data_IF_103485732986
#
_entry.id   IF_103485732986
#
_cell.length_a   1.000
_cell.length_b   1.000
_cell.length_c   1.000
_cell.angle_alpha   90.00
_cell.angle_beta   90.00
_cell.angle_gamma   90.00
#
_symmetry.space_group_name_H-M   'P 1'
#
loop_
_entity.id
_entity.type
_entity.pdbx_description
1 polymer ?
#
# COMPACT_ATOMS: atom_id res chain seq x y z
N UNK A 1 -6.57 12.13 2.15
CA UNK A 1 -5.42 11.37 3.32
C UNK A 1 -4.77 12.47 3.77
N UNK A 2 -5.82 13.42 5.12
CA UNK A 2 -5.04 14.68 5.87
C UNK A 2 -4.21 13.88 6.66
N UNK A 3 -4.17 12.53 7.39
CA UNK A 3 -4.14 12.10 8.55
C UNK A 3 -2.82 10.91 8.24
N UNK A 4 -2.39 10.69 6.94
CA UNK A 4 -1.09 10.05 6.40
C UNK A 4 -1.31 9.02 6.97
N UNK A 5 -2.38 8.24 6.97
CA UNK A 5 -3.02 6.98 7.31
C UNK A 5 -3.25 6.17 6.08
N UNK A 6 -3.40 4.50 5.40
CA UNK A 6 -4.04 4.03 4.61
C UNK A 6 -5.09 3.76 4.73
N UNK A 7 -6.41 3.97 4.29
CA UNK A 7 -7.58 3.33 4.12
C UNK A 7 -8.02 1.66 4.54
N UNK A 8 -8.23 1.05 4.99
CA UNK A 8 -9.22 -0.44 5.20
C UNK A 8 -10.90 0.13 4.98
N UNK A 9 -11.46 -0.66 3.95
CA UNK A 9 -12.79 -1.25 3.21
C UNK A 9 -12.69 -2.88 3.66
N UNK A 10 -13.32 -2.95 4.55
CA UNK A 10 -14.07 -4.45 4.86
C UNK A 10 -15.37 -4.46 4.26
N UNK A 11 -15.65 -5.53 4.07
CA UNK A 11 -16.99 -6.30 3.76
C UNK A 11 -17.00 -7.70 3.08
N UNK A 12 -17.97 -7.86 2.73
CA UNK A 12 -18.42 -8.83 1.24
C UNK A 12 -17.74 -9.15 0.32
N UNK A 13 -17.75 -9.92 -0.65
CA UNK A 13 -17.15 -10.18 -1.82
C UNK A 13 -18.35 -9.83 -2.76
N UNK A 14 -17.93 -8.23 -4.40
CA UNK A 14 -19.20 -8.30 -5.04
C UNK A 14 -19.67 -6.72 -4.35
N UNK A 15 -19.64 -6.11 -3.12
CA UNK A 15 -19.52 -5.03 -2.32
C UNK A 15 -19.16 -3.96 -3.36
N UNK A 16 -18.39 -3.93 -4.14
CA UNK A 16 -17.64 -2.98 -4.94
C UNK A 16 -16.54 -2.06 -4.17
N UNK A 17 -16.04 -3.01 -3.27
CA UNK A 17 -14.97 -2.24 -2.14
C UNK A 17 -13.84 -1.27 -2.98
N UNK A 18 -13.16 -1.89 -4.34
CA UNK A 18 -12.15 -1.98 -4.73
C UNK A 18 -12.38 -0.90 -5.87
N UNK A 19 -13.59 -1.17 -6.64
CA UNK A 19 -14.16 -0.18 -7.53
C UNK A 19 -14.57 1.82 -7.12
N UNK A 20 -14.67 1.63 -5.84
CA UNK A 20 -14.59 2.49 -4.98
C UNK A 20 -13.87 3.56 -4.72
N UNK A 21 -12.72 2.44 -4.43
CA UNK A 21 -11.43 3.41 -4.51
C UNK A 21 -10.74 3.66 -5.59
N UNK A 22 -11.05 2.73 -6.65
CA UNK A 22 -10.25 3.06 -8.33
C UNK A 22 -11.50 4.43 -8.48
N UNK A 23 -12.65 4.61 -8.21
CA UNK A 23 -13.66 5.71 -8.91
C UNK A 23 -12.98 6.58 -8.08
N UNK A 24 -12.72 6.79 -6.85
CA UNK A 24 -12.18 7.97 -5.74
C UNK A 24 -10.87 8.39 -6.67
N UNK A 25 -9.92 7.14 -6.64
CA UNK A 25 -8.50 8.02 -7.29
C UNK A 25 -8.60 8.48 -8.25
N UNK A 26 -9.61 7.97 -9.49
CA UNK A 26 -9.99 8.61 -10.79
C UNK A 26 -10.47 10.28 -10.38
N UNK A 27 -11.38 10.22 -9.62
CA UNK A 27 -12.07 11.90 -9.58
C UNK A 27 -10.44 12.73 -8.52
N UNK A 28 -9.56 11.96 -8.13
CA UNK A 28 -8.35 13.14 -7.57
C UNK A 28 -7.57 12.97 -8.66
N UNK A 29 -7.42 12.12 -9.63
CA UNK A 29 -6.51 12.17 -10.58
C UNK A 29 -5.12 11.14 -10.32
N UNK A 30 -5.51 10.60 -9.23
CA UNK A 30 -4.39 9.50 -8.61
C UNK A 30 -4.80 8.53 -9.64
N UNK A 31 -3.80 7.36 -10.21
CA UNK A 31 -3.93 6.05 -10.73
C UNK A 31 -3.59 5.02 -9.40
N UNK A 32 -4.65 4.40 -9.07
CA UNK A 32 -5.17 3.59 -8.46
C UNK A 32 -4.41 1.98 -8.90
N UNK A 33 -3.68 1.36 -8.22
CA UNK A 33 -2.77 -0.30 -8.57
C UNK A 33 -4.08 -0.87 -7.92
N UNK A 34 -4.62 -2.24 -8.89
CA UNK A 34 -4.30 -3.24 -7.52
C UNK A 34 -3.96 -4.68 -7.67
N UNK A 35 -3.49 -4.62 -6.34
CA UNK A 35 -2.44 -6.15 -6.12
C UNK A 35 -4.02 -7.16 -5.69
N UNK A 36 -3.93 -8.35 -6.21
CA UNK A 36 -4.47 -9.25 -5.84
C UNK A 36 -3.44 -10.20 -4.92
N UNK A 37 -3.54 -10.21 -3.42
CA UNK A 37 -2.78 -11.44 -2.56
C UNK A 37 -3.11 -12.53 -2.61
N UNK A 38 -1.64 -13.28 -3.17
CA UNK A 38 -2.10 -14.97 -2.84
C UNK A 38 -0.90 -15.61 -2.03
N UNK A 39 -0.84 -16.61 -1.42
CA UNK A 39 0.35 -17.33 -0.58
C UNK A 39 1.32 -17.14 -1.37
N UNK A 40 1.63 -17.52 -3.03
CA UNK A 40 2.93 -17.50 -3.66
C UNK A 40 3.70 -16.11 -3.62
N UNK A 41 2.79 -14.92 -2.68
CA UNK A 41 4.04 -13.71 -2.87
C UNK A 41 4.99 -13.83 -1.76
N UNK A 42 6.12 -13.17 -1.93
CA UNK A 42 7.05 -12.86 -0.66
C UNK A 42 7.47 -11.53 -0.43
N UNK A 43 7.86 -11.63 0.54
CA UNK A 43 8.52 -10.18 1.03
C UNK A 43 8.97 -8.90 0.34
N UNK A 44 9.92 -9.66 -0.61
CA UNK A 44 10.63 -8.92 -1.74
C UNK A 44 10.04 -8.34 -2.56
N UNK A 45 9.02 -9.16 -3.55
CA UNK A 45 8.07 -8.90 -4.06
C UNK A 45 7.08 -7.81 -4.02
N UNK A 46 6.39 -8.02 -2.76
CA UNK A 46 5.38 -6.67 -2.08
C UNK A 46 6.60 -5.46 -1.87
N UNK A 47 8.03 -5.66 -0.95
CA UNK A 47 8.52 -4.23 -0.96
C UNK A 47 8.43 -3.51 -1.94
N UNK A 48 9.71 -4.29 -2.93
CA UNK A 48 9.39 -4.11 -4.33
C UNK A 48 8.13 -2.48 -4.93
N UNK A 49 7.20 -3.66 -5.11
CA UNK A 49 5.64 -2.82 -4.96
C UNK A 49 5.16 -2.01 -4.28
N UNK A 50 5.88 -1.85 -3.12
CA UNK A 50 5.55 -0.83 -1.99
C UNK A 50 6.52 0.48 -2.13
N UNK A 51 7.81 0.41 -2.76
CA UNK A 51 8.50 1.15 -3.20
C UNK A 51 8.14 1.83 -4.17
N UNK A 52 7.61 0.79 -5.27
CA UNK A 52 7.06 1.71 -6.98
C UNK A 52 6.62 2.59 -6.25
N UNK A 53 4.88 2.42 -5.36
CA UNK A 53 4.23 2.92 -5.53
C UNK A 53 4.07 4.42 -4.74
N UNK A 54 5.34 4.57 -3.62
CA UNK A 54 5.68 5.46 -3.09
C UNK A 54 6.49 6.53 -4.03
N UNK A 55 7.45 5.67 -5.22
CA UNK A 55 8.10 6.49 -5.94
C UNK A 55 7.19 7.43 -6.94
N UNK A 56 5.85 6.33 -7.29
CA UNK A 56 5.51 7.40 -8.88
C UNK A 56 3.86 8.02 -7.85
N UNK A 57 3.75 7.57 -6.59
CA UNK A 57 2.32 8.36 -6.06
C UNK A 57 1.37 8.33 -6.20
N UNK A 58 0.95 6.75 -6.87
CA UNK A 58 0.19 6.53 -6.83
C UNK A 58 -0.69 5.59 -5.88
N UNK A 59 -1.78 5.51 -5.94
CA UNK A 59 -2.85 4.39 -4.71
C UNK A 59 -2.58 3.24 -4.98
N UNK A 60 -2.09 2.16 -3.98
CA UNK A 60 -2.11 0.84 -4.09
C UNK A 60 -3.33 0.19 -3.42
N UNK A 61 -4.18 -0.71 -3.83
CA UNK A 61 -4.71 -1.47 -3.16
C UNK A 61 -4.72 -2.78 -3.16
N UNK A 62 -4.54 -3.58 -1.70
CA UNK A 62 -4.00 -4.38 -1.90
C UNK A 62 -5.43 -5.68 -1.43
N UNK A 63 -6.01 -6.89 -2.78
CA UNK A 63 -7.23 -7.33 -1.99
C UNK A 63 -6.40 -8.81 -1.52
N UNK A 64 -7.21 -9.43 -1.10
CA UNK A 64 -6.79 -10.55 -0.41
C UNK A 64 -5.88 -10.48 0.75
N UNK A 65 -5.75 -9.79 1.28
CA UNK A 65 -4.17 -9.34 1.75
C UNK A 65 -3.93 -9.96 3.25
N UNK A 66 -5.21 -11.10 3.49
CA UNK A 66 -5.24 -12.03 4.58
C UNK A 66 -4.82 -13.31 4.18
N UNK A 67 -4.73 -14.18 2.74
CA UNK A 67 -4.16 -14.69 2.32
C UNK A 67 -2.65 -14.90 2.14
N UNK A 68 -1.68 -13.90 2.59
CA UNK A 68 -0.72 -13.80 2.85
C UNK A 68 0.09 -14.31 3.46
N UNK A 69 1.26 -15.59 3.58
CA UNK A 69 1.50 -16.42 4.76
C UNK A 69 2.18 -15.35 5.79
N UNK A 70 1.89 -15.98 7.03
CA UNK A 70 2.08 -14.96 8.46
C UNK A 70 3.34 -14.15 8.46
N UNK A 71 4.43 -14.94 8.25
CA UNK A 71 5.83 -14.19 8.14
C UNK A 71 6.11 -13.36 7.34
N UNK A 72 5.07 -13.29 5.54
CA UNK A 72 5.13 -11.87 5.01
C UNK A 72 4.18 -11.13 5.32
N UNK A 73 2.91 -11.48 6.01
CA UNK A 73 2.06 -10.63 6.69
C UNK A 73 2.85 -9.54 7.49
N UNK A 74 3.33 -10.12 8.55
CA UNK A 74 3.94 -9.39 9.69
C UNK A 74 5.00 -8.40 9.13
N UNK A 75 6.13 -9.03 8.20
CA UNK A 75 6.96 -8.16 7.73
C UNK A 75 6.63 -7.18 6.91
N UNK A 76 5.74 -7.12 5.78
CA UNK A 76 5.04 -6.22 5.46
C UNK A 76 3.98 -4.94 6.49
N UNK A 77 3.50 -5.88 6.53
CA UNK A 77 2.51 -4.49 8.22
C UNK A 77 3.35 -3.84 8.76
N UNK A 78 4.79 -4.19 9.09
CA UNK A 78 5.87 -3.65 9.46
C UNK A 78 6.38 -2.36 9.04
N UNK A 79 7.05 -2.35 7.32
CA UNK A 79 6.91 -1.65 6.53
C UNK A 79 5.77 -0.79 6.30
N UNK A 80 4.73 -0.89 6.06
CA UNK A 80 3.42 -0.33 5.95
C UNK A 80 3.43 0.56 7.28
N UNK A 81 3.65 0.38 8.50
CA UNK A 81 3.53 1.24 9.63
C UNK A 81 5.02 2.39 9.64
N UNK A 82 5.92 1.78 8.99
CA UNK A 82 7.15 2.77 8.99
C UNK A 82 6.82 3.68 7.89
N UNK A 83 6.15 3.76 6.79
CA UNK A 83 5.90 4.20 5.49
C UNK A 83 4.47 5.54 5.95
N UNK A 84 3.71 4.86 6.68
CA UNK A 84 2.56 5.77 7.33
C UNK A 84 3.68 6.76 8.23
N UNK A 85 4.06 6.37 9.01
CA UNK A 85 4.71 7.40 10.18
C UNK A 85 5.33 8.08 9.09
N UNK A 86 6.31 7.60 8.51
CA UNK A 86 7.11 8.81 7.65
C UNK A 86 6.19 10.19 6.83
N UNK A 87 5.11 9.81 6.29
CA UNK A 87 3.74 10.11 5.71
C UNK A 87 3.22 11.51 6.72
N UNK A 88 3.38 10.99 7.86
CA UNK A 88 2.80 11.53 9.34
C UNK A 88 3.84 12.94 9.17
N UNK A 89 4.92 12.55 9.70
CA UNK A 89 6.24 12.92 9.78
C UNK A 89 6.44 14.11 9.18
N UNK A 90 6.18 14.29 7.58
CA UNK A 90 6.34 15.22 7.03
C UNK A 90 7.48 14.68 6.26
N UNK A 91 7.90 13.57 6.35
CA UNK A 91 9.59 12.97 6.26
C UNK A 91 9.41 12.69 4.34
N UNK A 92 10.82 13.40 3.71
CA UNK A 92 10.51 13.28 2.15
C UNK A 92 11.38 11.87 2.12
N UNK A 93 11.60 11.07 2.81
CA UNK A 93 12.62 10.20 2.54
C UNK A 93 12.59 8.88 3.84
N UNK A 94 11.85 7.15 3.26
CA UNK A 94 11.77 6.37 4.12
C UNK A 94 12.65 5.07 3.34
N UNK A 95 13.50 4.66 4.81
CA UNK A 95 14.02 2.93 4.75
C UNK A 95 12.76 2.08 4.36
N UNK A 96 13.28 1.24 3.41
CA UNK A 96 12.23 0.41 2.84
C UNK A 96 13.70 -1.17 2.31
N UNK A 97 13.48 -1.77 3.02
CA UNK A 97 14.09 -2.99 2.20
C UNK A 97 15.69 -2.49 3.09
N UNK A 98 16.22 -1.89 3.52
CA UNK A 98 17.80 -1.09 3.99
C UNK A 98 17.81 -0.13 2.52
N UNK A 99 17.08 0.36 1.97
CA UNK A 99 17.44 1.36 0.84
C UNK A 99 16.22 2.57 1.64
N UNK A 100 16.62 3.47 1.21
CA UNK A 100 16.27 5.08 1.48
C UNK A 100 16.03 5.54 0.33
N UNK A 101 14.46 6.01 0.24
CA UNK A 101 13.48 5.90 -1.34
C UNK A 101 13.10 7.26 -0.91
N UNK A 102 13.02 8.17 -1.34
CA UNK A 102 12.06 9.30 -1.69
C UNK A 102 11.23 9.61 -2.25
N UNK A 103 10.14 9.87 -0.99
CA UNK A 103 8.15 9.89 -1.04
C UNK A 103 8.26 10.85 -2.07
N UNK A 104 7.16 10.14 -2.94
CA UNK A 104 6.72 11.02 -3.89
C UNK A 104 4.74 11.05 -3.53
N UNK A 105 4.36 11.68 -2.78
CA UNK A 105 3.17 11.94 -2.65
C UNK A 105 2.40 13.15 -3.00
#
# INVERSE_FOLDING_TARGET
MHIGLGGNLYGPAGTGKTESVKALGGLMGRQVLVFNCDEGIDVWSLSRILIGLIKCGAWGCFDEFNRLEEVTLSAISLQIQRLQHALQSGSKTVTVLEKKVMINI
#
